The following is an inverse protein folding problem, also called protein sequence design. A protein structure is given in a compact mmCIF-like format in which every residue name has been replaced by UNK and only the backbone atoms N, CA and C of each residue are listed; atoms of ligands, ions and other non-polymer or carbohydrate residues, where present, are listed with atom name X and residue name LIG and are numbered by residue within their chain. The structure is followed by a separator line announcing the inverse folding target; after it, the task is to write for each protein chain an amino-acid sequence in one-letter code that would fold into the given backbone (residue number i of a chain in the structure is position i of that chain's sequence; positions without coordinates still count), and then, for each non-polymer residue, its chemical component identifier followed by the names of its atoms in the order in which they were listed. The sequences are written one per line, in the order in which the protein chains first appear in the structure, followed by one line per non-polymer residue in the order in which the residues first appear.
data_IF_733122726640
#
_entry.id   IF_733122726640
#
_cell.length_a   1.000
_cell.length_b   1.000
_cell.length_c   1.000
_cell.angle_alpha   90.00
_cell.angle_beta   90.00
_cell.angle_gamma   90.00
#
_symmetry.space_group_name_H-M   'P 1'
#
loop_
_entity.id
_entity.type
_entity.pdbx_description
1 polymer ?
#
# COMPACT_ATOMS: atom_id res chain seq x y z
N UNK A 1 -18.50 37.42 -9.59
CA UNK A 1 -18.65 36.21 -9.33
C UNK A 1 -18.26 34.83 -9.53
N UNK A 2 -17.73 34.65 -11.16
CA UNK A 2 -17.06 33.50 -10.97
C UNK A 2 -15.63 33.43 -10.19
N UNK A 3 -14.98 34.70 -9.48
CA UNK A 3 -13.97 34.39 -9.09
C UNK A 3 -14.36 34.50 -7.28
N UNK A 4 -15.06 34.78 -7.16
CA UNK A 4 -15.71 34.36 -5.81
C UNK A 4 -16.47 32.68 -5.48
N UNK A 5 -16.69 32.57 -6.34
CA UNK A 5 -16.93 30.88 -6.40
C UNK A 5 -16.15 29.84 -6.91
N UNK A 6 -14.73 30.38 -7.21
CA UNK A 6 -13.81 29.57 -7.47
C UNK A 6 -13.20 29.95 -5.78
N UNK A 7 -12.63 30.86 -5.46
CA UNK A 7 -11.97 31.12 -3.96
C UNK A 7 -12.78 30.49 -3.00
N UNK A 8 -14.43 30.35 -3.02
CA UNK A 8 -14.57 29.26 -2.07
C UNK A 8 -14.72 28.12 -2.17
N UNK A 9 -14.82 27.18 -3.55
CA UNK A 9 -13.90 26.42 -3.56
C UNK A 9 -12.69 25.70 -3.49
N UNK A 10 -11.79 26.81 -3.38
CA UNK A 10 -10.51 26.66 -2.71
C UNK A 10 -10.69 26.73 -1.75
N UNK A 11 -11.37 27.51 -1.03
CA UNK A 11 -11.26 27.59 0.89
C UNK A 11 -11.60 26.27 1.26
N UNK A 12 -13.01 25.40 0.44
CA UNK A 12 -13.22 24.64 0.77
C UNK A 12 -12.40 22.84 0.60
N UNK A 13 -11.56 23.66 -0.12
CA UNK A 13 -10.59 22.01 -1.08
C UNK A 13 -9.19 22.07 0.58
N UNK A 14 -8.52 23.48 0.72
CA UNK A 14 -7.89 23.68 1.68
C UNK A 14 -8.39 23.53 3.31
N UNK A 15 -9.82 23.17 3.58
CA UNK A 15 -10.19 23.03 4.80
C UNK A 15 -10.59 21.59 5.23
N UNK A 16 -10.75 20.99 3.79
CA UNK A 16 -11.24 19.59 3.83
C UNK A 16 -12.08 18.70 4.78
N UNK A 17 -13.53 19.37 4.82
CA UNK A 17 -14.23 19.11 6.04
C UNK A 17 -14.67 17.46 5.55
N UNK A 18 -15.05 16.97 6.40
CA UNK A 18 -15.75 15.16 6.65
C UNK A 18 -15.93 14.94 5.56
N UNK A 19 -17.34 15.63 5.03
CA UNK A 19 -17.93 15.10 4.47
C UNK A 19 -17.75 15.45 2.56
N UNK A 20 -16.53 16.26 2.44
CA UNK A 20 -15.89 16.21 1.08
C UNK A 20 -14.77 15.17 1.00
N UNK A 21 -13.69 15.01 2.34
CA UNK A 21 -13.38 13.78 2.63
C UNK A 21 -14.16 12.23 2.46
N UNK A 22 -15.56 12.05 2.52
CA UNK A 22 -16.10 11.36 2.65
C UNK A 22 -16.47 10.91 1.19
N UNK A 23 -16.96 11.54 0.25
CA UNK A 23 -17.56 11.89 -0.98
C UNK A 23 -16.48 11.52 -2.06
N UNK A 24 -15.28 12.14 -1.66
CA UNK A 24 -14.01 12.09 -2.48
C UNK A 24 -13.51 10.69 -2.15
N UNK A 25 -13.35 9.38 -1.24
CA UNK A 25 -12.83 8.53 -0.79
C UNK A 25 -13.95 7.50 -1.20
N UNK A 26 -14.91 7.92 -1.31
CA UNK A 26 -16.45 6.96 -1.61
C UNK A 26 -15.95 6.40 -3.24
N UNK A 27 -16.00 8.00 -4.11
CA UNK A 27 -15.66 8.20 -5.56
C UNK A 27 -14.27 7.60 -6.20
N UNK A 28 -13.57 7.79 -5.03
CA UNK A 28 -12.33 7.10 -5.25
C UNK A 28 -12.40 5.29 -5.84
N UNK A 29 -13.12 5.24 -4.51
CA UNK A 29 -13.25 3.93 -4.19
C UNK A 29 -14.03 2.69 -5.27
N UNK A 30 -15.30 3.51 -5.52
CA UNK A 30 -15.90 3.09 -6.75
C UNK A 30 -14.74 3.29 -8.15
N UNK A 31 -14.34 4.39 -8.38
CA UNK A 31 -13.49 4.07 -9.72
C UNK A 31 -12.29 3.20 -9.62
N UNK A 32 -12.38 2.94 -8.75
CA UNK A 32 -11.04 1.22 -8.49
C UNK A 32 -11.79 0.16 -8.35
N UNK A 33 -12.94 -0.06 -7.81
CA UNK A 33 -14.21 -1.35 -8.38
C UNK A 33 -14.43 -1.26 -9.55
N UNK A 34 -15.06 0.06 -10.50
CA UNK A 34 -15.62 -0.47 -11.70
C UNK A 34 -14.04 -0.82 -12.97
N UNK A 35 -13.07 0.39 -12.56
CA UNK A 35 -11.63 0.27 -13.31
C UNK A 35 -10.69 0.24 -13.01
N UNK A 36 -10.38 -1.39 -12.17
CA UNK A 36 -9.10 -2.07 -11.37
C UNK A 36 -8.01 -1.55 -12.63
N UNK A 37 -6.95 -1.51 -11.74
CA UNK A 37 -5.64 -1.06 -11.97
C UNK A 37 -5.72 -2.60 -13.12
N UNK A 38 -5.37 -2.64 -14.12
CA UNK A 38 -4.42 -3.57 -15.31
C UNK A 38 -2.83 -4.30 -14.51
N UNK A 39 -3.21 -5.51 -13.79
CA UNK A 39 -1.87 -5.95 -13.19
C UNK A 39 -0.96 -6.36 -14.35
N UNK A 40 0.75 -5.47 -14.10
CA UNK A 40 1.21 -5.54 -14.47
C UNK A 40 2.88 -5.87 -13.71
N UNK A 41 3.45 -7.10 -14.89
CA UNK A 41 4.89 -7.42 -13.91
C UNK A 41 5.19 -6.59 -13.53
N UNK A 42 5.67 -6.09 -12.19
CA UNK A 42 6.12 -5.13 -11.72
C UNK A 42 7.62 -6.08 -10.94
N UNK A 43 8.71 -5.32 -11.29
CA UNK A 43 9.88 -6.17 -10.79
C UNK A 43 9.83 -5.83 -8.75
N UNK A 44 8.85 -6.38 -8.56
CA UNK A 44 8.70 -6.26 -6.84
C UNK A 44 7.98 -7.38 -6.59
N UNK A 45 8.47 -7.92 -5.73
CA UNK A 45 7.71 -9.02 -4.78
C UNK A 45 7.82 -8.88 -3.34
N UNK A 46 6.17 -9.02 -3.02
CA UNK A 46 6.44 -9.00 -1.41
C UNK A 46 6.45 -10.28 -0.83
N UNK A 47 7.03 -10.61 0.53
CA UNK A 47 7.15 -11.72 1.06
C UNK A 47 6.55 -11.31 2.67
N UNK A 48 5.32 -12.03 2.58
CA UNK A 48 4.36 -11.28 3.93
C UNK A 48 4.92 -12.96 4.79
N UNK A 49 4.45 -12.37 6.34
CA UNK A 49 4.44 -13.24 7.07
C UNK A 49 2.57 -14.03 7.68
N UNK A 50 2.62 -14.86 7.14
CA UNK A 50 0.76 -14.94 7.11
C UNK A 50 0.88 -16.08 8.18
N UNK A 51 -0.64 -16.24 8.67
CA UNK A 51 -1.10 -17.65 9.59
C UNK A 51 -0.37 -19.22 9.00
N UNK A 52 -0.31 -19.22 8.23
CA UNK A 52 0.20 -20.57 7.31
C UNK A 52 1.83 -20.66 7.49
N UNK A 53 2.46 -19.74 6.88
CA UNK A 53 4.18 -19.49 7.65
C UNK A 53 4.52 -19.58 9.22
N UNK A 54 3.96 -18.80 9.66
CA UNK A 54 3.60 -19.28 11.34
C UNK A 54 3.47 -20.39 11.77
N UNK A 55 2.23 -21.14 11.16
CA UNK A 55 2.07 -22.63 11.53
C UNK A 55 3.01 -23.87 10.63
N UNK A 56 3.79 -23.11 9.78
CA UNK A 56 4.58 -24.04 9.18
C UNK A 56 6.14 -24.02 9.72
N UNK A 57 6.73 -22.89 10.18
CA UNK A 57 7.67 -22.26 10.47
C UNK A 57 7.56 -22.10 11.69
N UNK A 58 7.14 -22.01 12.73
CA UNK A 58 7.19 -21.94 14.26
C UNK A 58 6.27 -20.61 14.28
N UNK A 59 6.25 -20.36 15.98
CA UNK A 59 5.78 -18.93 16.44
C UNK A 59 6.56 -17.64 15.97
N UNK A 60 6.37 -16.78 16.06
CA UNK A 60 6.78 -15.68 15.44
C UNK A 60 7.38 -14.82 16.86
N UNK A 61 7.81 -14.04 17.46
CA UNK A 61 9.26 -13.84 16.39
C UNK A 61 10.26 -14.80 16.26
N UNK A 62 10.54 -14.83 14.79
CA UNK A 62 11.27 -15.41 14.16
C UNK A 62 13.38 -14.94 14.46
N UNK A 63 14.38 -15.81 15.23
CA UNK A 63 15.19 -15.15 15.06
C UNK A 63 15.55 -14.77 13.75
N UNK A 64 16.69 -13.49 13.90
CA UNK A 64 17.41 -13.14 13.43
C UNK A 64 18.13 -13.88 11.98
N UNK A 65 18.56 -15.11 12.25
CA UNK A 65 19.11 -16.36 10.87
C UNK A 65 17.93 -16.44 10.26
N UNK A 66 16.54 -16.76 11.08
CA UNK A 66 15.70 -16.99 9.68
C UNK A 66 15.49 -15.59 8.54
N UNK A 67 15.41 -14.29 9.37
CA UNK A 67 15.39 -13.15 8.14
C UNK A 67 16.59 -13.50 7.22
N UNK A 68 18.19 -13.68 7.51
CA UNK A 68 19.18 -13.70 6.79
C UNK A 68 18.93 -14.70 5.60
N UNK A 69 18.51 -15.85 6.24
CA UNK A 69 18.01 -16.37 5.09
C UNK A 69 17.12 -16.17 4.45
N UNK A 70 15.81 -15.67 4.41
CA UNK A 70 14.77 -14.79 3.47
C UNK A 70 15.76 -13.90 2.46
N UNK A 71 16.83 -13.29 3.28
CA UNK A 71 17.85 -11.86 2.73
C UNK A 71 18.34 -12.71 1.56
N UNK A 72 19.20 -13.62 1.91
CA UNK A 72 19.90 -14.17 1.26
C UNK A 72 19.20 -14.92 -0.22
N UNK A 73 18.12 -15.33 -0.01
CA UNK A 73 17.14 -16.21 -1.05
C UNK A 73 16.63 -15.25 -1.73
N UNK A 74 16.31 -14.03 -1.41
CA UNK A 74 15.47 -12.97 -2.45
C UNK A 74 16.99 -11.99 -3.32
N UNK A 75 17.93 -12.37 -2.48
CA UNK A 75 19.37 -11.70 -3.23
C UNK A 75 19.63 -12.64 -4.14
N UNK A 76 20.02 -13.87 -3.94
CA UNK A 76 19.90 -14.92 -5.10
C UNK A 76 18.52 -14.80 -6.13
N UNK A 77 17.40 -14.79 -6.22
CA UNK A 77 16.83 -13.93 -7.16
C UNK A 77 16.63 -13.35 -7.86
N UNK A 78 17.64 -12.08 -7.54
CA UNK A 78 17.65 -11.18 -8.00
C UNK A 78 17.11 -10.14 -7.36
N UNK A 79 16.72 -9.72 -6.58
CA UNK A 79 16.72 -8.84 -5.53
C UNK A 79 17.71 -7.66 -5.15
N UNK A 80 17.72 -6.63 -6.06
CA UNK A 80 18.86 -5.63 -5.78
C UNK A 80 18.70 -4.31 -4.73
N UNK A 81 17.09 -4.33 -4.57
CA UNK A 81 16.69 -3.62 -2.85
C UNK A 81 16.16 -4.54 -2.15
N UNK A 82 16.29 -4.55 -0.66
CA UNK A 82 15.31 -4.93 -0.32
C UNK A 82 14.63 -4.22 1.48
N UNK A 83 13.44 -4.11 1.77
CA UNK A 83 13.16 -3.26 2.63
C UNK A 83 12.01 -4.26 3.46
N UNK A 84 12.43 -3.76 4.80
CA UNK A 84 11.53 -4.35 5.58
C UNK A 84 10.39 -3.90 6.69
N UNK A 85 9.43 -3.79 6.68
CA UNK A 85 8.41 -3.47 7.68
C UNK A 85 8.41 -4.37 8.73
N UNK A 86 8.54 -3.56 9.95
CA UNK A 86 8.81 -4.12 11.07
C UNK A 86 7.54 -3.76 12.29
#
# INVERSE_FOLDING_TARGET
MALLLVGFAILVRIADPIPTQVIRNQTFDLFQRIKPRDAQPLPVAIIDVDDRSITAIGQWPWPRTRFAEIVETATRDGAVAIAFDI
#
